data_IF_508607830732
#
_entry.id   IF_508607830732
#
_cell.length_a   1.000
_cell.length_b   1.000
_cell.length_c   1.000
_cell.angle_alpha   90.00
_cell.angle_beta   90.00
_cell.angle_gamma   90.00
#
_symmetry.space_group_name_H-M   'P 1'
#
loop_
_entity.id
_entity.type
_entity.pdbx_description
1 polymer ?
#
# COMPACT_ATOMS: atom_id res chain seq x y z
N UNK A 1 21.47 -7.05 22.15
CA UNK A 1 20.73 -7.92 21.67
C UNK A 1 20.55 -7.76 20.25
N UNK A 2 20.70 -9.46 19.59
CA UNK A 2 20.65 -9.31 18.20
C UNK A 2 19.18 -9.63 17.98
N UNK A 3 18.90 -8.80 17.05
CA UNK A 3 17.45 -8.41 16.42
C UNK A 3 17.12 -10.45 15.78
N UNK A 4 15.69 -10.63 16.35
CA UNK A 4 15.63 -11.92 15.84
C UNK A 4 15.65 -12.30 14.10
N UNK A 5 15.54 -13.35 14.03
CA UNK A 5 15.63 -13.33 12.34
C UNK A 5 14.35 -13.68 12.21
N UNK A 6 13.51 -13.20 11.96
CA UNK A 6 11.76 -13.07 11.68
C UNK A 6 11.51 -13.72 9.92
N UNK A 7 10.77 -15.18 9.90
CA UNK A 7 10.10 -15.12 8.66
C UNK A 7 9.63 -13.70 7.87
N UNK A 8 9.00 -14.05 6.98
CA UNK A 8 8.09 -12.73 6.27
C UNK A 8 6.89 -13.01 6.13
N UNK A 9 6.51 -14.40 7.03
CA UNK A 9 5.12 -14.35 7.48
C UNK A 9 4.81 -14.05 8.62
N UNK A 10 5.65 -14.18 9.44
CA UNK A 10 5.94 -13.47 10.98
C UNK A 10 5.81 -11.82 11.05
N UNK A 11 6.87 -11.45 10.19
CA UNK A 11 6.56 -10.38 9.77
C UNK A 11 5.43 -9.52 9.68
N UNK A 12 4.32 -10.07 8.32
CA UNK A 12 3.13 -9.51 8.29
C UNK A 12 2.32 -9.79 9.66
N UNK A 13 2.06 -10.58 10.37
CA UNK A 13 1.41 -11.11 10.81
C UNK A 13 1.46 -10.43 12.33
N UNK A 14 2.75 -9.89 12.45
CA UNK A 14 2.97 -8.97 13.45
C UNK A 14 2.49 -7.53 13.19
N UNK A 15 2.33 -7.27 11.71
CA UNK A 15 2.00 -5.99 11.53
C UNK A 15 0.41 -5.77 11.53
N UNK A 16 -0.32 -6.87 11.13
CA UNK A 16 -1.41 -7.25 11.30
C UNK A 16 -2.13 -7.16 13.17
N UNK A 17 -1.70 -7.72 13.59
CA UNK A 17 -1.87 -7.61 15.06
C UNK A 17 -1.46 -5.77 15.32
N UNK A 18 -0.67 -5.12 14.93
CA UNK A 18 -0.85 -4.00 15.78
C UNK A 18 -1.66 -2.66 14.46
N UNK A 19 -2.73 -2.53 15.87
CA UNK A 19 -4.31 -1.69 15.82
C UNK A 19 -3.45 0.01 15.35
N UNK A 20 -2.36 -0.05 15.77
CA UNK A 20 -2.04 1.35 15.61
C UNK A 20 -1.46 1.99 13.61
N UNK A 21 -1.44 0.46 13.22
CA UNK A 21 -0.93 0.63 11.76
C UNK A 21 -2.41 0.11 10.68
N UNK A 22 -2.72 1.16 10.07
CA UNK A 22 -3.81 1.05 8.84
C UNK A 22 -3.50 1.46 7.76
N UNK A 23 -3.71 1.16 6.68
CA UNK A 23 -2.84 1.65 5.36
C UNK A 23 -3.33 1.02 3.82
N UNK A 24 -2.75 1.35 3.08
CA UNK A 24 -3.21 1.00 1.85
C UNK A 24 -1.75 0.27 0.95
N UNK A 25 -2.07 -0.78 -0.05
CA UNK A 25 -1.18 -1.27 -1.18
C UNK A 25 -1.40 -0.79 -2.42
N UNK A 26 -0.47 -0.21 -2.74
CA UNK A 26 -0.35 0.27 -4.34
C UNK A 26 0.42 -0.76 -5.34
N UNK A 27 0.08 -1.83 -5.86
CA UNK A 27 1.05 -1.71 -6.57
C UNK A 27 0.81 -2.43 -7.96
N UNK A 28 1.22 -1.82 -8.67
CA UNK A 28 1.46 -1.99 -10.29
C UNK A 28 2.35 -3.21 -10.89
N UNK A 29 2.04 -3.72 -11.63
CA UNK A 29 2.90 -4.81 -12.42
C UNK A 29 3.42 -6.13 -11.70
N UNK A 30 3.50 -5.68 -10.25
CA UNK A 30 3.70 -7.07 -9.57
C UNK A 30 2.60 -8.14 -8.94
N UNK A 31 1.74 -8.11 -9.64
CA UNK A 31 0.55 -8.92 -8.93
C UNK A 31 0.40 -8.64 -7.45
N UNK A 32 0.60 -7.90 -6.94
CA UNK A 32 0.19 -7.65 -5.40
C UNK A 32 0.75 -8.41 -4.74
N UNK A 33 1.83 -8.66 -4.47
CA UNK A 33 2.99 -9.97 -4.01
C UNK A 33 2.50 -9.34 -2.49
N UNK A 34 2.84 -7.87 -2.29
CA UNK A 34 3.21 -8.00 -1.03
C UNK A 34 1.94 -7.94 -0.34
N UNK A 35 0.90 -7.24 -0.66
CA UNK A 35 -0.58 -7.26 -0.33
C UNK A 35 -1.13 -8.69 0.01
N UNK A 36 -0.40 -9.51 -0.61
CA UNK A 36 -0.89 -11.35 -0.74
C UNK A 36 -0.04 -11.76 1.10
N UNK A 37 0.57 -11.52 0.86
CA UNK A 37 1.26 -11.75 2.00
C UNK A 37 0.90 -11.23 3.78
N UNK A 38 0.29 -10.36 3.67
CA UNK A 38 -0.27 -9.70 4.67
C UNK A 38 -1.58 -10.64 4.56
N UNK A 39 -2.53 -10.67 3.90
CA UNK A 39 -3.74 -11.49 3.83
C UNK A 39 -3.71 -12.80 4.06
N UNK A 40 -2.37 -13.94 3.48
CA UNK A 40 -2.57 -14.92 3.59
C UNK A 40 -2.24 -15.83 4.95
N UNK A 41 -1.78 -14.67 6.14
CA UNK A 41 -1.39 -14.90 7.42
C UNK A 41 -2.04 -14.56 8.46
N UNK A 42 -3.46 -13.63 8.30
CA UNK A 42 -4.42 -13.41 8.43
C UNK A 42 -4.55 -12.31 9.53
N UNK A 43 -5.39 -11.85 10.08
CA UNK A 43 -6.03 -10.68 10.84
C UNK A 43 -5.57 -9.23 9.83
N UNK A 44 -5.82 -9.61 8.50
CA UNK A 44 -5.73 -8.48 7.38
C UNK A 44 -6.64 -7.33 7.38
N UNK A 45 -7.72 -8.00 8.11
CA UNK A 45 -8.85 -6.60 8.22
C UNK A 45 -8.26 -5.60 9.52
N UNK A 46 -7.20 -6.02 10.21
CA UNK A 46 -6.37 -4.97 11.42
C UNK A 46 -5.78 -4.20 10.49
N UNK A 47 -5.30 -4.29 9.38
CA UNK A 47 -4.12 -3.44 8.60
C UNK A 47 -4.34 -3.02 7.34
N UNK A 48 -5.13 -3.71 6.56
CA UNK A 48 -5.42 -3.31 5.27
C UNK A 48 -6.59 -2.54 5.03
N UNK A 49 -6.73 -1.47 4.49
CA UNK A 49 -7.99 -0.24 4.18
C UNK A 49 -8.03 -0.35 3.19
N UNK A 50 -7.02 -1.09 1.96
CA UNK A 50 -7.46 -0.71 0.47
C UNK A 50 -6.09 -1.26 -0.19
N UNK A 51 -6.64 -2.03 -0.91
CA UNK A 51 -5.34 -2.79 -2.01
C UNK A 51 -6.18 -1.95 -3.34
N UNK A 52 -4.72 -2.01 -4.24
CA UNK A 52 -5.41 -1.44 -5.63
C UNK A 52 -4.24 -2.20 -6.22
N UNK A 53 -4.56 -2.34 -7.66
CA UNK A 53 -3.68 -2.14 -8.87
C UNK A 53 -4.32 -1.59 -10.23
N UNK A 54 -3.36 -1.46 -10.90
CA UNK A 54 -3.91 -0.55 -12.53
C UNK A 54 -2.76 -1.07 -13.41
N UNK A 55 -2.95 -2.58 -13.87
CA UNK A 55 -1.75 -2.79 -14.99
C UNK A 55 -2.51 -1.92 -16.57
N UNK A 56 -3.60 -1.90 -16.87
CA UNK A 56 -3.77 -0.92 -17.64
C UNK A 56 -3.11 0.51 -17.90
N UNK A 57 -2.65 1.25 -18.58
CA UNK A 57 -2.47 2.50 -18.76
C UNK A 57 -3.35 3.54 -18.71
N UNK A 58 -4.16 3.37 -19.54
CA UNK A 58 -5.28 4.68 -19.49
C UNK A 58 -5.75 4.14 -18.02
N UNK A 59 -6.37 3.60 -17.29
CA UNK A 59 -6.66 3.04 -16.10
C UNK A 59 -5.78 3.82 -14.87
N UNK A 60 -4.53 3.39 -15.24
CA UNK A 60 -3.38 3.67 -14.43
C UNK A 60 -3.30 5.86 -14.25
N UNK A 61 -3.23 5.97 -16.06
CA UNK A 61 -3.35 7.07 -15.72
C UNK A 61 -4.21 8.21 -15.70
N UNK A 62 -5.85 7.77 -15.24
CA UNK A 62 -6.88 8.37 -15.38
C UNK A 62 -7.12 7.92 -13.40
N UNK A 63 -6.21 7.09 -12.87
CA UNK A 63 -6.37 7.16 -11.50
C UNK A 63 -4.74 7.98 -10.67
N UNK A 64 -3.83 8.49 -10.83
CA UNK A 64 -2.69 8.89 -10.72
C UNK A 64 -2.18 9.72 -11.59
N UNK A 65 -2.77 9.84 -12.70
CA UNK A 65 -2.45 11.11 -13.32
C UNK A 65 -1.04 10.58 -14.85
N UNK A 66 -1.15 11.48 -15.81
CA UNK A 66 -0.08 11.13 -16.82
C UNK A 66 1.01 10.97 -16.00
N UNK A 67 2.00 10.24 -17.33
CA UNK A 67 3.90 10.79 -17.31
C UNK A 67 4.12 11.32 -17.92
N UNK A 68 4.87 12.72 -17.64
CA UNK A 68 5.18 13.77 -18.93
C UNK A 68 6.20 13.22 -19.90
N UNK A 69 6.96 11.81 -19.45
CA UNK A 69 8.23 11.26 -20.04
C UNK A 69 7.79 10.18 -21.01
N UNK A 70 6.50 9.46 -20.58
CA UNK A 70 5.76 8.50 -21.26
C UNK A 70 6.50 7.03 -20.58
N UNK A 71 7.42 6.93 -19.40
CA UNK A 71 8.21 6.04 -18.84
C UNK A 71 6.82 5.70 -17.47
N UNK A 72 6.62 4.39 -16.97
CA UNK A 72 5.78 4.21 -15.95
C UNK A 72 6.28 3.58 -14.88
N UNK A 73 7.27 2.88 -14.74
CA UNK A 73 8.19 2.38 -13.85
C UNK A 73 9.16 3.45 -13.55
N UNK A 74 8.71 4.39 -12.90
CA UNK A 74 9.94 5.32 -12.41
C UNK A 74 9.38 6.02 -10.76
N UNK A 75 10.14 7.02 -10.30
CA UNK A 75 10.21 7.43 -9.45
C UNK A 75 8.88 8.68 -9.25
N UNK A 76 8.43 9.46 -9.87
CA UNK A 76 7.65 10.35 -10.25
C UNK A 76 6.33 9.67 -10.19
N UNK A 77 6.23 8.50 -10.62
CA UNK A 77 5.02 7.48 -10.88
C UNK A 77 5.20 6.58 -9.80
N UNK A 78 5.84 6.53 -9.02
CA UNK A 78 5.56 6.45 -6.70
C UNK A 78 5.03 7.26 -6.67
N UNK A 79 5.23 8.63 -6.18
CA UNK A 79 5.22 9.55 -5.52
C UNK A 79 3.73 10.14 -5.92
N UNK A 80 3.55 9.73 -7.26
CA UNK A 80 1.76 10.10 -7.33
C UNK A 80 1.27 9.17 -6.79
N UNK A 81 1.43 7.99 -6.80
CA UNK A 81 0.61 6.52 -6.23
C UNK A 81 0.79 6.70 -4.58
N UNK A 82 1.98 7.49 -4.33
CA UNK A 82 2.01 7.47 -2.47
C UNK A 82 0.93 8.73 -2.35
N UNK A 83 1.09 9.40 -2.98
CA UNK A 83 0.34 10.79 -2.36
C UNK A 83 -1.25 10.83 -2.69
N UNK A 84 -1.91 10.05 -3.86
CA UNK A 84 -2.94 9.67 -4.22
C UNK A 84 -3.57 8.78 -3.05
N UNK A 85 -2.95 8.00 -2.88
CA UNK A 85 -3.30 6.90 -1.71
C UNK A 85 -3.75 7.36 -0.59
N UNK A 86 -2.72 7.91 0.07
CA UNK A 86 -2.48 8.58 1.62
C UNK A 86 -3.50 9.53 1.10
N UNK A 87 -3.53 10.54 0.40
CA UNK A 87 -4.63 11.45 0.58
C UNK A 87 -6.42 11.07 0.38
N UNK A 88 -6.60 9.70 -0.05
CA UNK A 88 -7.94 8.73 -0.10
C UNK A 88 -8.33 8.49 1.39
N UNK A 89 -6.96 7.96 1.54
CA UNK A 89 -6.95 7.34 3.19
C UNK A 89 -7.63 8.51 4.41
N UNK A 90 -6.83 9.83 4.11
CA UNK A 90 -6.59 10.98 5.06
C UNK A 90 -8.36 11.26 4.97
N UNK A 91 -9.17 11.37 3.72
CA UNK A 91 -10.31 12.42 3.41
C UNK A 91 -11.38 11.37 3.87
N UNK A 92 -11.07 9.79 3.84
CA UNK A 92 -12.04 8.70 3.94
C UNK A 92 -12.04 8.41 5.66
N UNK A 93 -11.00 8.24 6.22
CA UNK A 93 -10.83 7.68 7.61
C UNK A 93 -10.48 8.82 8.53
N UNK A 94 -9.93 9.58 8.25
CA UNK A 94 -9.37 10.31 10.04
C UNK A 94 -10.12 10.78 10.61
N UNK A 95 -11.50 10.59 10.12
CA UNK A 95 -12.42 11.71 10.89
C UNK A 95 -12.84 10.17 12.12
N UNK A 96 -13.24 8.46 11.26
CA UNK A 96 -13.28 7.76 12.05
C UNK A 96 -12.24 7.05 12.82
N UNK A 97 -11.27 7.33 12.29
CA UNK A 97 -9.85 6.52 12.98
C UNK A 97 -9.09 8.09 13.18
N UNK A 98 -9.02 8.58 14.07
CA UNK A 98 -8.35 10.23 14.13
C UNK A 98 -6.70 9.62 14.85
N UNK A 99 -6.43 8.30 15.63
CA UNK A 99 -5.50 8.27 16.41
C UNK A 99 -4.82 7.20 15.57
N UNK A 100 -4.69 6.28 14.89
CA UNK A 100 -4.62 5.63 13.45
C UNK A 100 -3.42 5.96 12.67
N UNK A 101 -2.25 5.59 12.79
CA UNK A 101 -1.35 5.96 11.78
C UNK A 101 -1.60 5.30 10.24
N UNK A 102 -1.59 6.31 9.51
CA UNK A 102 -1.99 5.27 8.08
C UNK A 102 -0.70 5.46 7.37
N UNK A 103 -0.62 4.45 6.88
CA UNK A 103 0.46 4.14 5.62
C UNK A 103 -0.20 3.81 4.02
N UNK A 104 1.00 3.98 3.21
CA UNK A 104 0.66 3.86 2.01
C UNK A 104 2.23 3.24 1.70
N UNK A 105 2.12 1.63 0.83
CA UNK A 105 3.32 0.97 -0.22
C UNK A 105 2.74 1.53 -1.20
N UNK A 106 3.83 1.26 -1.81
CA UNK A 106 3.78 1.55 -3.22
C UNK A 106 4.59 1.24 -3.74
N UNK A 107 4.60 0.37 -5.12
CA UNK A 107 5.70 0.27 -6.34
C UNK A 107 5.07 -0.47 -7.81
N UNK A 108 6.05 -0.12 -8.38
CA UNK A 108 5.80 -0.29 -10.45
C UNK A 108 7.19 -1.34 -10.35
N UNK A 109 6.50 -2.49 -11.43
CA UNK A 109 7.82 -2.98 -12.34
C UNK A 109 7.58 -2.85 -13.37
#
# INVERSE_FOLDING_TARGET
MSRPFLETEQKALEINLDDDIYGSFAEIGAGQEVARHFFQVGAAAGTIAKTMSAYDKVVSDNIYGQEAKGRYVCESRLYKMLDHEYALMQSRLRTDRPDTNFFVFADTV
#
